data_IF_383661970367
#
_entry.id   IF_383661970367
#
_cell.length_a   1.000
_cell.length_b   1.000
_cell.length_c   1.000
_cell.angle_alpha   90.00
_cell.angle_beta   90.00
_cell.angle_gamma   90.00
#
_symmetry.space_group_name_H-M   'P 1'
#
loop_
_entity.id
_entity.type
_entity.pdbx_description
1 polymer ?
#
# COMPACT_ATOMS: atom_id res chain seq x y z
N UNK A 1 24.89 -20.30 14.27
CA UNK A 1 24.69 -21.45 12.90
C UNK A 1 22.98 -21.35 12.38
N UNK A 2 22.50 -21.37 11.43
CA UNK A 2 21.62 -20.93 11.21
C UNK A 2 21.36 -22.79 10.13
N UNK A 3 20.43 -23.46 10.79
CA UNK A 3 19.88 -25.10 10.17
C UNK A 3 18.32 -24.56 9.30
N UNK A 4 19.02 -24.74 7.81
CA UNK A 4 17.85 -24.67 7.32
C UNK A 4 17.16 -26.33 7.09
N UNK A 5 16.01 -26.21 7.71
CA UNK A 5 15.02 -27.39 7.78
C UNK A 5 13.94 -27.23 6.13
N UNK A 6 15.32 -28.49 5.45
CA UNK A 6 14.58 -28.74 4.10
C UNK A 6 13.19 -29.63 3.90
N UNK A 7 11.89 -29.18 3.63
CA UNK A 7 11.19 -29.72 3.40
C UNK A 7 10.33 -29.54 2.24
N UNK A 8 9.26 -30.18 1.24
CA UNK A 8 8.74 -29.83 0.86
C UNK A 8 7.20 -30.28 0.82
N UNK A 9 6.83 -30.31 2.14
CA UNK A 9 5.58 -29.95 2.55
C UNK A 9 5.89 -28.72 3.80
N UNK A 10 6.75 -28.12 3.80
CA UNK A 10 7.57 -27.61 4.70
C UNK A 10 7.49 -27.50 6.64
N UNK A 11 6.19 -27.86 7.01
CA UNK A 11 6.70 -29.34 8.22
C UNK A 11 6.20 -30.70 7.69
N UNK A 12 7.48 -31.24 8.46
CA UNK A 12 7.23 -32.90 8.32
C UNK A 12 7.49 -33.24 9.79
N UNK A 13 7.58 -34.34 9.90
CA UNK A 13 8.34 -35.22 11.30
C UNK A 13 9.64 -34.91 11.22
N UNK A 14 10.18 -34.93 10.37
CA UNK A 14 11.80 -34.18 10.41
C UNK A 14 11.94 -32.90 10.73
N UNK A 15 11.30 -31.93 10.22
CA UNK A 15 11.40 -30.43 10.82
C UNK A 15 10.88 -30.58 12.19
N UNK A 16 9.63 -31.09 13.21
CA UNK A 16 9.73 -30.95 13.98
C UNK A 16 10.69 -31.37 15.22
N UNK A 17 11.09 -32.71 14.61
CA UNK A 17 12.33 -33.55 15.78
C UNK A 17 13.37 -32.07 15.86
N UNK A 18 14.16 -31.26 14.18
CA UNK A 18 14.81 -30.39 13.85
C UNK A 18 14.47 -29.08 15.33
N UNK A 19 13.53 -28.72 14.87
CA UNK A 19 12.58 -27.58 15.76
C UNK A 19 12.82 -28.20 17.58
N UNK A 20 12.32 -29.48 17.74
CA UNK A 20 12.89 -29.56 19.13
C UNK A 20 13.78 -30.11 19.84
N UNK A 21 15.22 -30.25 18.79
CA UNK A 21 16.60 -30.61 19.15
C UNK A 21 17.25 -29.10 18.85
N UNK A 22 17.03 -28.09 18.83
CA UNK A 22 17.04 -26.46 18.56
C UNK A 22 18.08 -26.17 20.11
N UNK A 23 19.57 -25.53 20.63
CA UNK A 23 19.89 -25.19 21.48
C UNK A 23 19.83 -23.58 21.71
N UNK A 24 20.01 -23.28 22.36
CA UNK A 24 19.83 -21.91 23.00
C UNK A 24 20.49 -20.93 21.86
N UNK A 25 20.38 -20.13 21.28
CA UNK A 25 20.95 -18.87 20.32
C UNK A 25 21.15 -19.69 19.12
N UNK A 26 20.66 -21.09 18.62
CA UNK A 26 20.75 -21.79 17.25
C UNK A 26 19.27 -21.05 16.58
N UNK A 27 19.07 -20.98 15.28
CA UNK A 27 18.30 -20.49 14.34
C UNK A 27 18.20 -21.60 13.42
N UNK A 28 16.61 -21.80 13.50
CA UNK A 28 16.00 -22.99 12.21
C UNK A 28 15.36 -22.12 11.08
N UNK A 29 15.37 -22.10 9.65
CA UNK A 29 14.88 -21.18 8.50
C UNK A 29 13.86 -22.82 8.04
N UNK A 30 12.86 -22.09 7.40
CA UNK A 30 11.76 -22.98 7.16
C UNK A 30 11.42 -22.40 5.89
N UNK A 31 11.47 -23.97 5.25
CA UNK A 31 11.07 -23.65 4.29
C UNK A 31 9.76 -22.60 3.10
N UNK A 32 9.54 -22.64 2.23
CA UNK A 32 8.76 -21.29 1.79
C UNK A 32 7.42 -21.99 2.22
N UNK A 33 6.58 -21.27 3.02
CA UNK A 33 5.48 -21.37 3.15
C UNK A 33 4.32 -21.48 2.53
N UNK A 34 4.64 -21.08 1.53
CA UNK A 34 3.53 -20.67 0.28
C UNK A 34 3.90 -22.20 -1.19
N UNK A 35 4.45 -22.88 -0.13
CA UNK A 35 4.40 -23.89 -0.84
C UNK A 35 3.35 -25.07 -0.57
N UNK A 36 2.79 -24.32 0.39
CA UNK A 36 1.47 -25.43 0.51
C UNK A 36 0.69 -24.43 0.72
N UNK A 37 -0.76 -24.76 -0.17
CA UNK A 37 -2.18 -23.67 -0.31
C UNK A 37 -3.06 -23.20 0.61
N UNK A 38 -2.98 -24.12 1.96
CA UNK A 38 -3.64 -23.74 2.91
C UNK A 38 -3.05 -22.30 3.85
N UNK A 39 -1.63 -22.02 3.20
CA UNK A 39 -0.97 -20.78 3.79
C UNK A 39 -1.96 -19.50 3.39
N UNK A 40 -2.28 -19.29 1.99
CA UNK A 40 -2.85 -18.38 2.04
C UNK A 40 -4.69 -18.27 2.28
N UNK A 41 -4.75 -19.02 2.20
CA UNK A 41 -6.35 -19.38 2.70
C UNK A 41 -6.49 -19.53 4.46
N UNK A 42 -5.80 -19.63 5.46
CA UNK A 42 -5.77 -19.52 6.56
C UNK A 42 -6.25 -20.79 7.39
N UNK A 43 -6.08 -22.21 6.37
CA UNK A 43 -6.41 -22.99 6.59
C UNK A 43 -5.77 -24.60 7.34
N UNK A 44 -6.69 -25.24 8.01
CA UNK A 44 -5.56 -26.39 9.03
C UNK A 44 -5.55 -27.45 7.58
N UNK A 45 -4.96 -28.47 8.27
CA UNK A 45 -4.03 -28.36 9.42
C UNK A 45 -2.90 -27.76 9.44
N UNK A 46 -2.85 -27.01 8.17
CA UNK A 46 -1.23 -26.25 8.22
C UNK A 46 -0.66 -25.21 9.10
N UNK A 47 -1.90 -24.27 9.45
CA UNK A 47 -1.97 -23.45 10.98
C UNK A 47 -1.14 -24.56 12.14
N UNK A 48 -1.89 -25.27 12.36
CA UNK A 48 -1.78 -26.02 13.61
C UNK A 48 0.10 -26.85 13.86
N UNK A 49 0.24 -27.28 12.19
CA UNK A 49 1.56 -27.65 11.90
C UNK A 49 2.34 -26.70 12.20
N UNK A 50 2.20 -25.46 11.84
CA UNK A 50 3.27 -24.22 11.80
C UNK A 50 3.23 -23.65 13.59
N UNK A 51 2.03 -24.00 14.35
CA UNK A 51 2.16 -23.42 15.96
C UNK A 51 2.78 -24.61 16.73
N UNK A 52 3.11 -25.79 16.22
CA UNK A 52 3.81 -27.06 16.77
C UNK A 52 5.58 -26.61 17.05
N UNK A 53 5.64 -25.85 16.25
CA UNK A 53 7.09 -25.23 16.44
C UNK A 53 7.95 -24.71 17.06
N UNK A 54 7.10 -24.20 17.47
CA UNK A 54 7.07 -22.82 19.00
C UNK A 54 6.36 -22.91 19.72
N UNK A 55 6.74 -22.27 20.91
CA UNK A 55 5.82 -21.62 22.14
C UNK A 55 5.37 -20.50 22.22
N UNK A 56 5.69 -19.23 21.54
CA UNK A 56 5.91 -18.07 21.63
C UNK A 56 5.96 -17.72 19.54
N UNK A 57 4.59 -17.43 19.30
CA UNK A 57 4.39 -16.66 18.09
C UNK A 57 4.90 -15.14 18.12
N UNK A 58 6.14 -14.60 17.47
CA UNK A 58 6.34 -13.20 16.72
C UNK A 58 6.45 -12.67 15.33
N UNK A 59 5.13 -12.05 15.36
CA UNK A 59 5.30 -11.65 13.77
C UNK A 59 6.28 -10.02 14.08
N UNK A 60 7.07 -10.17 12.63
CA UNK A 60 8.14 -9.26 12.62
C UNK A 60 7.90 -8.70 10.82
N UNK A 61 6.93 -9.52 10.58
CA UNK A 61 6.80 -9.40 8.64
C UNK A 61 5.85 -8.16 8.50
N UNK A 62 6.11 -6.90 8.46
CA UNK A 62 4.83 -5.87 8.27
C UNK A 62 4.19 -5.56 6.89
N UNK A 63 5.26 -6.35 5.32
CA UNK A 63 4.66 -6.30 4.63
C UNK A 63 3.58 -7.56 4.17
N UNK A 64 3.78 -8.24 5.13
CA UNK A 64 2.47 -8.97 4.92
C UNK A 64 1.24 -8.89 6.16
N UNK A 65 1.36 -8.70 6.81
CA UNK A 65 0.80 -8.39 8.32
C UNK A 65 -0.27 -8.28 8.27
N UNK A 66 -1.06 -7.56 6.88
CA UNK A 66 -2.16 -7.47 6.65
C UNK A 66 -3.24 -8.50 5.95
N UNK A 67 -2.66 -9.76 5.45
CA UNK A 67 -2.76 -10.64 5.51
C UNK A 67 -3.25 -11.67 6.77
N UNK A 68 -4.10 -12.61 6.19
CA UNK A 68 -4.71 -13.23 7.32
C UNK A 68 -4.59 -14.66 6.65
N UNK A 69 -3.37 -14.69 6.62
CA UNK A 69 -2.80 -16.35 6.37
C UNK A 69 -2.25 -17.33 7.40
N UNK A 70 -1.91 -18.14 7.25
CA UNK A 70 -1.19 -19.75 8.40
C UNK A 70 0.04 -17.87 9.26
N UNK A 71 0.41 -18.40 8.56
CA UNK A 71 1.66 -17.67 9.08
C UNK A 71 2.07 -16.23 9.74
N UNK A 72 0.68 -15.73 9.56
CA UNK A 72 0.56 -14.42 9.81
C UNK A 72 -0.42 -14.53 11.40
N UNK A 73 -1.74 -14.70 10.77
CA UNK A 73 -3.00 -14.93 11.76
C UNK A 73 -3.31 -15.97 12.36
N UNK A 74 -3.50 -16.81 11.48
CA UNK A 74 -3.75 -18.14 11.68
C UNK A 74 -3.25 -18.51 13.08
N UNK A 75 -1.49 -18.48 13.30
CA UNK A 75 -0.74 -19.36 14.33
C UNK A 75 -1.01 -18.07 15.93
N UNK A 76 -1.55 -17.35 15.60
CA UNK A 76 -1.45 -16.27 16.71
C UNK A 76 -3.12 -17.04 17.67
N UNK A 77 -3.89 -17.62 16.68
CA UNK A 77 -5.22 -18.25 17.49
C UNK A 77 -4.34 -19.94 18.44
N UNK A 78 -3.10 -20.03 18.06
CA UNK A 78 -2.60 -21.11 19.06
C UNK A 78 -1.96 -20.81 20.20
N UNK A 79 -0.77 -19.74 19.76
CA UNK A 79 0.28 -19.65 20.84
C UNK A 79 -0.31 -17.60 21.16
N UNK A 80 0.56 -17.57 22.48
CA UNK A 80 1.20 -16.44 23.01
C UNK A 80 1.85 -15.75 21.68
N UNK A 81 1.31 -14.51 20.95
CA UNK A 81 1.76 -13.81 20.33
C UNK A 81 1.68 -12.10 20.34
N UNK A 82 3.12 -12.03 20.11
CA UNK A 82 3.58 -10.50 19.85
C UNK A 82 4.25 -9.78 19.03
N UNK A 83 4.13 -8.58 18.67
CA UNK A 83 5.31 -7.87 17.72
C UNK A 83 6.48 -7.95 17.31
N UNK A 84 7.19 -8.28 16.31
CA UNK A 84 8.98 -7.68 17.17
C UNK A 84 8.54 -6.26 16.38
N UNK A 85 10.25 -6.21 16.58
CA UNK A 85 10.72 -5.14 16.71
C UNK A 85 10.39 -3.77 15.43
N UNK A 86 10.60 -4.64 13.95
CA UNK A 86 9.93 -3.80 13.06
C UNK A 86 8.93 -3.52 12.97
N UNK A 87 7.61 -4.27 13.12
CA UNK A 87 6.48 -3.64 13.54
C UNK A 87 5.73 -3.09 14.51
N UNK A 88 6.50 -2.90 15.63
CA UNK A 88 6.36 -1.89 16.82
C UNK A 88 6.83 -0.45 15.98
N UNK A 89 8.27 -0.71 15.46
CA UNK A 89 8.52 0.65 14.61
C UNK A 89 7.50 1.17 13.50
N UNK A 90 6.99 0.39 13.06
CA UNK A 90 5.92 0.83 12.00
C UNK A 90 4.86 1.24 12.76
N UNK A 91 4.38 0.59 13.66
CA UNK A 91 3.21 1.04 14.25
C UNK A 91 3.28 2.30 15.03
N UNK A 92 4.48 2.70 15.67
CA UNK A 92 4.97 3.55 16.15
C UNK A 92 5.21 5.14 15.35
N UNK A 93 5.70 4.89 14.38
CA UNK A 93 5.56 5.69 13.49
C UNK A 93 4.47 5.94 12.31
N UNK A 94 3.43 5.30 12.28
CA UNK A 94 2.34 5.36 11.58
C UNK A 94 1.54 5.99 12.25
N UNK A 95 1.23 5.12 13.28
CA UNK A 95 0.38 5.62 14.73
C UNK A 95 0.69 6.87 15.11
N UNK A 96 1.80 7.31 15.13
CA UNK A 96 2.40 8.68 15.53
C UNK A 96 1.74 9.83 14.85
N UNK A 97 2.26 9.62 13.36
CA UNK A 97 1.86 10.18 12.24
C UNK A 97 0.24 10.62 11.92
N UNK A 98 -0.27 9.70 12.60
CA UNK A 98 -1.87 9.47 12.39
C UNK A 98 -2.71 10.27 13.48
N UNK A 99 -2.07 9.80 14.60
CA UNK A 99 -2.44 10.63 15.95
C UNK A 99 -2.41 11.83 16.32
N UNK A 100 -0.85 12.35 16.06
CA UNK A 100 -0.39 13.60 16.94
C UNK A 100 0.43 14.26 15.53
N UNK A 101 0.55 14.15 14.25
CA UNK A 101 1.19 15.09 13.49
C UNK A 101 1.78 16.29 13.48
N UNK A 102 3.08 15.75 13.17
CA UNK A 102 3.94 17.68 12.94
C UNK A 102 3.61 18.21 11.99
N UNK A 103 3.52 19.60 12.04
CA UNK A 103 2.01 20.36 11.14
C UNK A 103 2.95 21.74 10.32
N UNK A 104 3.13 21.32 8.84
CA UNK A 104 2.03 20.87 8.22
C UNK A 104 1.97 19.31 7.49
N UNK A 105 0.84 18.48 7.90
CA UNK A 105 1.06 17.11 7.51
C UNK A 105 0.49 17.07 6.01
N UNK A 106 0.96 16.97 5.46
CA UNK A 106 1.17 16.24 3.81
C UNK A 106 0.91 15.12 3.62
N UNK A 107 -0.23 14.63 3.34
CA UNK A 107 -0.88 13.08 2.46
C UNK A 107 -0.48 12.96 0.93
N UNK A 108 0.42 11.62 0.77
CA UNK A 108 0.48 11.78 -0.90
C UNK A 108 -0.26 10.46 -1.62
N UNK A 109 -1.07 10.22 -2.42
CA UNK A 109 -1.97 9.39 -2.64
C UNK A 109 -1.51 9.26 -4.39
N UNK A 110 -1.61 8.23 -4.57
CA UNK A 110 -1.43 7.71 -5.98
C UNK A 110 -2.07 6.41 -6.54
N UNK A 111 -2.38 5.93 -7.56
CA UNK A 111 -3.04 4.78 -7.72
C UNK A 111 -3.69 4.98 -8.97
N UNK A 112 -3.94 3.71 -9.63
CA UNK A 112 -4.88 3.50 -11.03
C UNK A 112 -6.32 3.68 -10.49
N UNK A 113 -6.91 3.59 -9.48
CA UNK A 113 -8.30 3.45 -9.34
C UNK A 113 -8.80 3.93 -7.86
N UNK A 114 -9.50 5.49 -8.01
CA UNK A 114 -10.33 6.37 -7.43
C UNK A 114 -10.61 5.17 -6.18
N UNK A 115 -11.83 4.29 -6.75
CA UNK A 115 -13.05 3.80 -5.48
C UNK A 115 -12.16 2.73 -4.71
N UNK A 116 -11.04 2.61 -4.86
CA UNK A 116 -10.34 1.58 -3.51
C UNK A 116 -9.69 2.23 -2.71
N UNK A 117 -9.93 3.46 -3.02
CA UNK A 117 -9.20 4.75 -2.07
C UNK A 117 -9.67 5.32 -1.43
N UNK A 118 -10.89 5.55 -1.92
CA UNK A 118 -11.74 6.21 -1.02
C UNK A 118 -11.79 6.50 0.25
N UNK A 119 -12.53 5.17 1.15
CA UNK A 119 -12.05 5.13 2.43
C UNK A 119 -11.04 5.67 3.13
N UNK A 120 -9.83 5.29 2.22
CA UNK A 120 -8.74 5.99 2.78
C UNK A 120 -8.68 7.94 2.67
N UNK A 121 -8.82 8.17 1.67
CA UNK A 121 -9.29 9.84 2.05
C UNK A 121 -10.11 10.56 2.91
N UNK A 122 -11.09 9.22 2.76
CA UNK A 122 -11.91 10.23 3.57
C UNK A 122 -11.61 10.23 5.25
N UNK A 123 -10.88 8.99 5.83
CA UNK A 123 -10.17 9.05 7.67
C UNK A 123 -8.86 10.18 7.03
N UNK A 124 -8.36 10.35 6.16
CA UNK A 124 -7.31 11.47 6.06
C UNK A 124 -7.44 13.12 5.71
N UNK A 125 -8.95 13.02 5.43
CA UNK A 125 -9.23 14.40 4.93
C UNK A 125 -9.40 14.93 6.50
N UNK A 126 -10.27 14.40 7.50
CA UNK A 126 -9.66 14.90 9.21
C UNK A 126 -8.66 15.10 9.63
N UNK A 127 -7.71 15.13 9.13
CA UNK A 127 -5.96 14.96 9.73
C UNK A 127 -4.72 15.14 9.26
N UNK A 128 -5.05 15.65 7.48
CA UNK A 128 -4.03 16.28 7.17
C UNK A 128 -4.55 17.71 6.91
N UNK A 129 -3.50 18.15 6.53
CA UNK A 129 -3.48 20.01 6.09
C UNK A 129 -3.79 19.79 4.02
N UNK A 130 -2.73 19.19 3.71
CA UNK A 130 -3.18 19.15 2.34
C UNK A 130 -3.58 17.29 2.08
N UNK A 131 -4.12 16.96 0.78
CA UNK A 131 -3.96 15.82 0.12
C UNK A 131 -3.14 15.99 -1.42
N UNK A 132 -2.31 15.17 -1.68
CA UNK A 132 -1.42 15.58 -3.01
C UNK A 132 -2.08 14.05 -3.68
N UNK A 133 -3.25 14.53 -4.71
CA UNK A 133 -2.90 13.39 -5.81
C UNK A 133 -1.89 13.19 -7.02
N UNK A 134 -1.77 11.48 -6.95
CA UNK A 134 -0.77 11.71 -8.66
C UNK A 134 -1.22 10.38 -8.81
N UNK A 135 -0.84 10.21 -10.40
CA UNK A 135 -0.67 8.59 -10.61
C UNK A 135 -1.84 8.71 -11.69
N UNK A 136 -2.44 7.11 -11.98
CA UNK A 136 -3.36 7.14 -12.72
C UNK A 136 -4.76 7.45 -12.46
N UNK A 137 -5.15 7.15 -11.21
CA UNK A 137 -6.61 8.13 -10.21
C UNK A 137 -6.50 9.44 -10.84
N UNK A 138 -5.65 10.59 -10.85
CA UNK A 138 -5.92 11.59 -11.17
C UNK A 138 -6.74 11.99 -12.49
N UNK A 139 -6.63 11.68 -13.41
CA UNK A 139 -7.41 11.28 -14.25
C UNK A 139 -9.06 11.03 -14.56
N UNK A 140 -9.23 10.24 -13.24
CA UNK A 140 -10.53 10.15 -12.85
C UNK A 140 -11.17 11.41 -12.52
N UNK A 141 -10.37 11.93 -11.47
CA UNK A 141 -10.68 13.44 -10.84
C UNK A 141 -10.75 14.51 -12.11
N UNK A 142 -10.01 14.75 -13.67
CA UNK A 142 -10.00 15.81 -13.99
C UNK A 142 -11.16 15.31 -14.77
N UNK A 143 -11.99 13.55 -15.56
CA UNK A 143 -12.95 13.67 -15.55
C UNK A 143 -14.15 13.76 -15.08
N UNK A 144 -14.16 14.35 -13.87
CA UNK A 144 -14.97 14.02 -12.46
C UNK A 144 -15.07 16.03 -12.76
N UNK A 145 -14.17 16.63 -12.79
CA UNK A 145 -14.31 17.95 -13.46
C UNK A 145 -14.56 18.42 -14.86
N UNK A 146 -14.88 17.74 -15.48
CA UNK A 146 -15.74 17.93 -16.98
C UNK A 146 -14.24 18.17 -17.79
N UNK A 147 -13.07 17.73 -17.53
CA UNK A 147 -12.18 17.83 -18.52
C UNK A 147 -12.40 16.39 -19.08
N UNK A 148 -11.49 17.05 -21.13
CA UNK A 148 -11.31 15.02 -21.58
C UNK A 148 -9.60 14.77 -21.29
N UNK A 149 -10.14 13.63 -21.36
CA UNK A 149 -8.54 12.93 -20.61
C UNK A 149 -7.55 12.23 -21.86
N UNK A 150 -8.34 12.19 -22.90
CA UNK A 150 -7.72 11.95 -23.70
C UNK A 150 -8.13 9.76 -23.65
N UNK A 151 -7.03 8.77 -23.95
CA UNK A 151 -7.41 7.27 -23.59
C UNK A 151 -6.52 6.95 -22.35
N UNK A 152 -6.73 8.38 -21.32
CA UNK A 152 -6.30 8.19 -19.92
C UNK A 152 -6.78 6.71 -19.43
N UNK A 153 -6.45 6.06 -18.50
CA UNK A 153 -7.17 5.11 -17.51
C UNK A 153 -8.19 6.26 -17.03
N UNK A 154 -9.29 5.34 -16.65
CA UNK A 154 -10.17 5.96 -16.08
C UNK A 154 -11.30 4.99 -15.16
N UNK A 155 -11.35 5.68 -14.05
CA UNK A 155 -12.27 4.79 -13.05
C UNK A 155 -13.84 5.40 -13.12
N UNK A 156 -14.71 5.02 -14.18
CA UNK A 156 -15.89 5.73 -14.67
C UNK A 156 -16.77 5.34 -13.50
N UNK A 157 -16.83 4.28 -13.18
CA UNK A 157 -17.94 4.31 -11.68
C UNK A 157 -18.20 5.35 -10.56
N UNK A 158 -16.32 5.64 -10.32
CA UNK A 158 -16.25 6.31 -9.42
C UNK A 158 -16.33 7.97 -9.69
N UNK A 159 -16.79 8.12 -10.95
CA UNK A 159 -17.00 9.95 -11.08
C UNK A 159 -17.55 11.11 -9.60
N UNK A 160 -18.90 10.05 -9.14
CA UNK A 160 -19.70 11.16 -8.45
C UNK A 160 -18.95 10.89 -6.93
N UNK A 161 -18.02 10.00 -6.80
CA UNK A 161 -17.22 9.50 -5.71
C UNK A 161 -16.51 10.54 -5.19
N UNK A 162 -15.43 10.67 -6.60
CA UNK A 162 -14.80 11.66 -6.93
C UNK A 162 -14.91 13.31 -6.76
N UNK A 163 -15.99 13.24 -7.24
CA UNK A 163 -16.66 14.88 -6.71
C UNK A 163 -16.92 14.89 -5.36
N UNK A 164 -17.59 14.17 -4.45
CA UNK A 164 -17.94 13.95 -2.92
C UNK A 164 -16.68 14.10 -2.65
N UNK A 165 -15.57 13.41 -2.83
CA UNK A 165 -13.86 13.43 -2.09
C UNK A 165 -13.76 15.24 -2.15
N UNK A 166 -13.40 15.68 -3.30
CA UNK A 166 -13.11 17.09 -3.82
C UNK A 166 -13.84 18.25 -2.85
N UNK A 167 -15.51 17.81 -2.68
CA UNK A 167 -16.30 18.37 -2.05
C UNK A 167 -16.00 18.33 -0.36
N UNK A 168 -15.44 17.31 0.23
CA UNK A 168 -15.42 16.67 1.69
C UNK A 168 -13.54 17.32 2.14
N UNK A 169 -13.43 17.76 1.03
CA UNK A 169 -11.84 18.39 1.27
C UNK A 169 -12.10 19.66 1.67
N UNK A 170 -12.48 20.35 0.48
CA UNK A 170 -12.94 21.71 0.93
C UNK A 170 -13.46 22.37 1.83
N UNK A 171 -15.08 21.73 2.09
CA UNK A 171 -15.76 21.68 3.58
C UNK A 171 -14.80 21.39 4.73
N UNK A 172 -13.85 20.61 4.68
CA UNK A 172 -12.84 20.20 6.13
C UNK A 172 -11.97 21.51 6.10
N UNK A 173 -12.10 22.33 4.86
CA UNK A 173 -10.61 23.13 5.21
C UNK A 173 -8.85 22.54 4.34
N UNK A 174 -8.95 21.52 3.94
CA UNK A 174 -8.18 20.55 3.22
C UNK A 174 -7.99 21.22 1.83
N UNK A 175 -6.39 21.10 1.98
CA UNK A 175 -5.96 21.67 0.56
C UNK A 175 -6.03 20.03 -0.21
N UNK A 176 -6.95 20.26 -1.06
CA UNK A 176 -6.85 19.01 -2.08
C UNK A 176 -6.16 19.52 -3.67
N UNK A 177 -5.12 18.77 -3.50
CA UNK A 177 -4.12 19.23 -4.22
C UNK A 177 -3.93 18.15 -6.09
N UNK A 178 -4.50 18.61 -7.22
CA UNK A 178 -4.49 17.65 -8.47
C UNK A 178 -3.57 18.26 -9.10
N UNK A 179 -3.05 17.55 -9.91
CA UNK A 179 -1.46 17.57 -10.90
C UNK A 179 -2.54 18.60 -11.44
N UNK A 180 -1.26 20.34 -12.66
CA UNK A 180 -1.67 20.43 -13.40
C UNK A 180 -1.50 21.04 -15.01
N UNK A 181 -0.51 19.55 -15.03
CA UNK A 181 0.23 19.38 -16.21
C UNK A 181 0.40 17.72 -16.60
N UNK A 182 0.35 17.15 -17.16
CA UNK A 182 0.92 15.61 -17.56
C UNK A 182 2.03 15.33 -18.36
N UNK A 183 2.43 14.25 -18.83
CA UNK A 183 3.29 14.12 -19.12
C UNK A 183 2.33 13.06 -20.39
N UNK A 184 1.91 13.03 -21.56
CA UNK A 184 1.30 12.23 -22.49
C UNK A 184 2.02 11.14 -23.01
N UNK A 185 1.71 9.93 -23.92
CA UNK A 185 2.27 9.29 -25.09
C UNK A 185 1.15 8.69 -25.41
N UNK A 186 1.31 8.12 -26.67
CA UNK A 186 0.38 7.75 -27.33
C UNK A 186 -0.05 6.07 -27.47
N UNK A 187 1.50 5.79 -26.77
CA UNK A 187 1.30 4.10 -25.82
C UNK A 187 2.27 3.74 -24.69
N UNK A 188 1.49 2.65 -24.03
CA UNK A 188 2.64 2.91 -22.77
C UNK A 188 3.47 1.78 -22.70
N UNK A 189 4.78 2.53 -23.08
CA UNK A 189 5.93 1.98 -23.06
C UNK A 189 6.71 2.91 -23.41
N UNK A 190 8.43 2.63 -22.95
CA UNK A 190 9.53 3.61 -22.81
C UNK A 190 10.13 4.75 -23.85
N UNK A 191 9.45 4.05 -24.94
CA UNK A 191 10.12 4.45 -26.59
C UNK A 191 9.19 5.76 -27.01
N UNK A 192 8.25 5.32 -26.24
CA UNK A 192 6.94 6.30 -26.92
C UNK A 192 7.32 7.86 -26.65
N UNK A 193 7.29 8.48 -27.84
CA UNK A 193 6.74 10.32 -27.64
C UNK A 193 6.42 10.85 -26.85
N UNK A 194 7.04 11.33 -26.09
CA UNK A 194 6.42 12.13 -24.62
C UNK A 194 6.01 13.58 -25.62
N UNK A 195 4.84 14.06 -25.02
CA UNK A 195 4.28 15.25 -24.96
C UNK A 195 3.50 15.90 -23.48
N UNK A 196 4.16 17.07 -23.45
CA UNK A 196 3.63 18.06 -21.83
C UNK A 196 1.96 18.45 -22.28
N UNK A 197 0.77 18.44 -21.82
CA UNK A 197 0.00 19.04 -21.73
C UNK A 197 -0.77 18.91 -20.54
N UNK A 198 -1.48 20.70 -20.61
CA UNK A 198 -1.92 21.13 -19.64
C UNK A 198 -3.11 20.12 -19.32
N UNK A 199 -3.50 20.07 -17.93
CA UNK A 199 -4.65 18.71 -17.37
C UNK A 199 -5.81 19.17 -18.28
N UNK A 200 -6.41 20.40 -18.69
CA UNK A 200 -7.87 20.53 -19.27
C UNK A 200 -7.48 20.63 -20.33
N UNK A 201 -6.30 20.07 -21.52
CA UNK A 201 -5.91 20.14 -22.90
C UNK A 201 -5.56 18.87 -23.13
N UNK A 202 -6.12 17.78 -22.49
CA UNK A 202 -5.25 16.34 -22.92
C UNK A 202 -5.51 15.91 -24.65
N UNK A 203 -4.65 15.59 -25.21
CA UNK A 203 -5.67 15.81 -26.56
C UNK A 203 -6.11 13.89 -26.56
N UNK A 204 -7.25 14.15 -27.61
CA UNK A 204 -7.70 12.35 -27.58
C UNK A 204 -7.29 11.19 -27.81
N UNK A 205 -6.45 11.58 -28.92
CA UNK A 205 -5.46 10.15 -29.22
C UNK A 205 -3.92 9.91 -27.91
N UNK A 206 -3.91 10.25 -26.98
CA UNK A 206 -2.82 10.06 -26.23
C UNK A 206 -3.55 10.27 -24.52
N UNK A 207 -2.63 9.43 -23.68
CA UNK A 207 -3.04 8.82 -22.42
C UNK A 207 -2.17 9.62 -21.73
N UNK A 208 -2.48 10.05 -20.38
CA UNK A 208 -1.48 10.66 -19.30
C UNK A 208 -0.71 9.34 -18.98
N UNK A 209 0.78 9.58 -18.73
CA UNK A 209 1.56 8.26 -18.00
C UNK A 209 1.88 9.25 -16.65
N UNK A 210 2.21 10.27 -16.44
CA UNK A 210 2.71 10.79 -14.99
C UNK A 210 2.49 12.34 -15.21
N UNK A 211 3.16 12.79 -14.09
CA UNK A 211 2.87 14.46 -13.66
C UNK A 211 3.70 15.42 -14.47
N UNK A 212 3.17 16.57 -14.75
CA UNK A 212 4.25 17.23 -15.69
C UNK A 212 5.26 18.34 -14.84
N UNK A 213 5.67 18.84 -15.42
CA UNK A 213 7.12 19.46 -15.07
C UNK A 213 6.40 20.53 -13.82
N UNK A 214 5.21 21.55 -14.26
CA UNK A 214 4.46 22.55 -13.57
C UNK A 214 3.97 21.58 -12.55
N UNK A 215 3.53 20.60 -12.47
CA UNK A 215 2.83 19.93 -11.09
C UNK A 215 4.17 19.63 -10.38
N UNK A 216 4.90 18.82 -11.22
CA UNK A 216 6.34 18.60 -9.63
C UNK A 216 6.89 20.08 -9.07
N UNK A 217 6.86 21.09 -9.85
CA UNK A 217 7.32 22.57 -9.25
C UNK A 217 6.82 22.61 -8.03
N UNK A 218 4.87 22.83 -8.51
CA UNK A 218 4.06 22.98 -7.78
C UNK A 218 4.21 22.01 -6.35
N UNK A 219 3.91 20.88 -6.71
CA UNK A 219 4.37 19.57 -5.47
C UNK A 219 5.82 19.74 -4.96
N UNK A 220 6.81 20.20 -5.13
CA UNK A 220 7.99 20.14 -4.36
C UNK A 220 7.75 21.71 -3.66
N UNK A 221 7.27 23.05 -3.70
CA UNK A 221 7.07 23.76 -3.21
C UNK A 221 6.01 23.60 -1.69
N UNK A 222 5.28 22.92 -1.97
CA UNK A 222 4.40 22.66 -1.07
C UNK A 222 4.85 21.18 -0.27
N UNK A 223 5.68 20.40 -0.86
CA UNK A 223 6.26 19.34 0.30
C UNK A 223 7.37 20.07 1.09
N UNK A 224 8.25 21.16 1.18
CA UNK A 224 9.15 21.88 1.23
C UNK A 224 8.76 22.61 2.77
N UNK A 225 7.12 22.61 2.52
CA UNK A 225 6.85 22.76 4.08
C UNK A 225 6.05 22.02 5.03
N UNK A 226 6.31 20.95 4.64
CA UNK A 226 6.32 19.71 5.41
C UNK A 226 6.97 19.46 6.57
N UNK A 227 6.34 18.63 7.71
CA UNK A 227 7.04 18.15 8.48
C UNK A 227 7.05 17.00 9.14
#
# INVERSE_FOLDING_TARGET
>A
DVVFAKSPVVVDDSVKEAAAGLASGQVMLLENVRYRAEETKNQEPFTGELASLGDIFVNDAFGTAHRAHCSTAGIASYLPSVSGFLIEKEVKFLGDALEDPARPFIAIMGGAKVGDKIPVMENLIGKVDALMIGGGMSYTFFKAMGYEIGTSILDEESLDLARDIMKKAEDAGVEFLLPVDTVCAKEFNNDSPKTVCDRDKIPADVMGMDIGPKTVELYAKKLAEAK
#
